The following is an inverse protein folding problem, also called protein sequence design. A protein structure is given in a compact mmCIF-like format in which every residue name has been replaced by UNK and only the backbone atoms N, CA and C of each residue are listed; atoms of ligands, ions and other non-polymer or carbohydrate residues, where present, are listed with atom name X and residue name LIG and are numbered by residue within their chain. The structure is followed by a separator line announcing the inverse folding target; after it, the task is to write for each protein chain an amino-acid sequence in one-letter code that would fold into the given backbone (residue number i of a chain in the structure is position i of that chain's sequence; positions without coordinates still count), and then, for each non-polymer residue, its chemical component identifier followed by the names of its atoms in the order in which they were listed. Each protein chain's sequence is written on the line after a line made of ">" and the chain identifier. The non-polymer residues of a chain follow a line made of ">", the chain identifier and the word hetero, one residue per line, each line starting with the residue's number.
data_IF_140850575587
#
_entry.id   IF_140850575587
#
_cell.length_a   1.000
_cell.length_b   1.000
_cell.length_c   1.000
_cell.angle_alpha   90.00
_cell.angle_beta   90.00
_cell.angle_gamma   90.00
#
_symmetry.space_group_name_H-M   'P 1'
#
loop_
_entity.id
_entity.type
_entity.pdbx_description
1 polymer ?
#
# COMPACT_ATOMS: atom_id res chain seq x y z
N UNK A 1 13.22 -15.52 17.41
CA UNK A 1 12.97 -14.29 18.34
C UNK A 1 12.95 -12.82 17.22
N UNK A 2 14.02 -12.63 16.68
CA UNK A 2 13.78 -11.11 15.49
C UNK A 2 12.32 -11.61 14.20
N UNK A 3 12.52 -13.13 13.60
CA UNK A 3 11.32 -13.45 13.20
C UNK A 3 9.76 -12.72 13.48
N UNK A 4 9.64 -13.56 15.14
CA UNK A 4 8.26 -13.20 15.22
C UNK A 4 7.95 -11.69 15.37
N UNK A 5 9.24 -10.66 16.43
CA UNK A 5 9.16 -9.34 16.08
C UNK A 5 8.57 -8.69 15.02
N UNK A 6 9.65 -9.05 13.78
CA UNK A 6 8.97 -8.16 12.47
C UNK A 6 7.92 -8.56 12.32
N UNK A 7 7.43 -9.99 12.39
CA UNK A 7 6.13 -10.21 11.48
C UNK A 7 4.91 -9.70 12.65
N UNK A 8 5.24 -9.09 14.01
CA UNK A 8 4.34 -8.48 14.60
C UNK A 8 3.99 -6.48 14.30
N UNK A 9 5.49 -5.89 14.25
CA UNK A 9 5.62 -4.85 13.77
C UNK A 9 4.92 -4.79 12.32
N UNK A 10 5.09 -5.85 11.41
CA UNK A 10 3.89 -5.54 9.90
C UNK A 10 2.76 -5.82 10.03
N UNK A 11 2.38 -6.51 11.32
CA UNK A 11 0.52 -6.39 11.46
C UNK A 11 0.32 -5.03 12.06
N UNK A 12 1.30 -4.76 12.91
CA UNK A 12 0.74 -3.11 13.33
C UNK A 12 0.93 -1.96 12.34
N UNK A 13 1.88 -2.21 11.33
CA UNK A 13 1.62 -1.50 10.07
C UNK A 13 0.69 -1.60 9.38
N UNK A 14 0.17 -2.91 9.53
CA UNK A 14 -0.83 -3.27 8.17
C UNK A 14 -2.32 -2.56 8.90
N UNK A 15 -2.77 -2.66 10.30
CA UNK A 15 -3.22 -1.79 10.75
C UNK A 15 -3.85 -0.52 10.67
N UNK A 16 -2.01 0.23 10.98
CA UNK A 16 -1.57 1.31 10.47
C UNK A 16 -2.51 1.78 9.55
N UNK A 17 -2.11 1.39 8.33
CA UNK A 17 -2.40 1.58 6.89
C UNK A 17 -3.83 1.74 6.54
N UNK A 18 -4.75 0.16 7.31
CA UNK A 18 -5.69 0.56 7.80
C UNK A 18 -6.81 1.27 8.07
N UNK A 19 -6.21 1.76 9.35
CA UNK A 19 -6.69 3.39 9.70
C UNK A 19 -6.70 4.50 9.24
N UNK A 20 -5.28 4.59 8.52
CA UNK A 20 -4.89 5.31 7.53
C UNK A 20 -6.03 5.69 6.55
N UNK A 21 -6.29 4.70 5.80
CA UNK A 21 -6.80 4.93 4.83
C UNK A 21 -8.16 4.88 4.82
N UNK A 22 -9.06 4.65 6.11
CA UNK A 22 -10.43 5.00 6.37
C UNK A 22 -10.35 6.30 7.06
N UNK A 23 -9.48 6.90 7.93
CA UNK A 23 -9.15 8.81 8.17
C UNK A 23 -9.15 9.38 7.06
N UNK A 24 -8.38 9.01 6.07
CA UNK A 24 -8.56 9.83 4.95
C UNK A 24 -9.36 9.66 4.01
N UNK A 25 -10.33 8.50 3.86
CA UNK A 25 -11.60 8.53 2.97
C UNK A 25 -12.04 9.37 4.02
N UNK A 26 -12.62 9.33 4.83
CA UNK A 26 -13.61 10.36 6.05
C UNK A 26 -12.96 12.05 5.07
N UNK A 27 -11.72 12.16 5.36
CA UNK A 27 -11.24 13.83 5.40
C UNK A 27 -11.73 14.12 3.33
N UNK A 28 -11.10 13.25 3.19
CA UNK A 28 -11.23 13.40 1.15
C UNK A 28 -13.07 13.74 1.05
N UNK A 29 -13.65 13.36 1.86
CA UNK A 29 -15.30 13.86 1.80
C UNK A 29 -15.38 14.98 2.36
N UNK A 30 -14.51 15.65 3.07
CA UNK A 30 -14.47 16.89 3.59
C UNK A 30 -13.87 18.12 2.91
N UNK A 31 -12.42 17.66 2.01
CA UNK A 31 -11.91 18.83 2.12
C UNK A 31 -11.63 18.55 0.28
N UNK A 32 -11.80 17.33 -0.17
CA UNK A 32 -11.85 17.01 -1.15
C UNK A 32 -10.22 15.72 -1.52
N UNK A 33 -10.58 15.06 -2.61
CA UNK A 33 -9.67 13.85 -2.40
C UNK A 33 -8.24 14.08 -2.55
N UNK A 34 -7.79 15.17 -3.59
CA UNK A 34 -6.64 15.63 -3.81
C UNK A 34 -6.00 16.38 -3.07
N UNK A 35 -6.48 16.97 -2.28
CA UNK A 35 -6.37 18.02 -1.41
C UNK A 35 -6.11 17.40 0.03
N UNK A 36 -6.60 16.01 0.28
CA UNK A 36 -6.52 15.10 1.42
C UNK A 36 -5.04 14.72 1.09
N UNK A 37 -5.27 14.26 -0.23
CA UNK A 37 -3.56 13.38 -0.48
C UNK A 37 -2.15 14.30 -0.06
N UNK A 38 -2.72 16.22 -0.96
CA UNK A 38 -1.47 16.41 -0.76
C UNK A 38 -1.31 17.00 0.57
N UNK A 39 -2.79 17.30 1.28
CA UNK A 39 -2.38 17.51 2.60
C UNK A 39 -1.24 16.18 3.69
N UNK A 40 -1.92 14.95 3.32
CA UNK A 40 -1.06 13.37 3.51
C UNK A 40 0.34 13.25 3.66
N UNK A 41 0.68 13.92 2.60
CA UNK A 41 2.01 13.72 1.93
C UNK A 41 2.95 15.21 2.53
N UNK A 42 2.13 15.99 2.61
CA UNK A 42 2.76 17.40 2.74
C UNK A 42 3.14 17.34 4.62
N UNK A 43 1.92 16.85 5.11
CA UNK A 43 2.61 16.75 6.98
C UNK A 43 3.62 15.69 7.17
N UNK A 44 3.00 14.78 6.40
CA UNK A 44 4.30 13.61 6.04
C UNK A 44 5.55 14.40 6.12
N UNK A 45 6.09 14.60 5.25
CA UNK A 45 7.11 15.57 4.48
C UNK A 45 7.56 16.65 5.45
N UNK A 46 6.79 17.24 6.44
CA UNK A 46 7.13 18.06 6.98
C UNK A 46 7.87 17.47 8.68
N UNK A 47 6.86 16.31 8.91
CA UNK A 47 7.35 15.42 9.71
C UNK A 47 8.95 14.58 10.14
N UNK A 48 9.04 13.98 8.69
CA UNK A 48 9.93 13.37 8.29
C UNK A 48 11.14 14.08 8.22
N UNK A 49 10.89 15.51 7.65
CA UNK A 49 11.53 16.60 7.48
C UNK A 49 12.33 17.17 9.02
N UNK A 50 11.98 16.78 9.85
CA UNK A 50 12.63 17.21 11.10
C UNK A 50 12.98 15.91 11.73
N UNK A 51 12.46 14.56 11.39
CA UNK A 51 13.19 13.41 11.73
C UNK A 51 14.72 12.79 10.97
N UNK A 52 14.77 13.76 10.28
CA UNK A 52 16.21 13.68 8.95
C UNK A 52 16.91 14.36 9.81
N UNK A 53 16.46 15.64 10.05
CA UNK A 53 18.09 16.49 10.84
C UNK A 53 18.20 16.19 12.16
N UNK A 54 17.22 15.47 13.21
CA UNK A 54 17.62 14.86 14.00
C UNK A 54 18.22 14.17 14.64
N UNK A 55 17.81 12.51 13.43
CA UNK A 55 17.81 11.65 13.71
C UNK A 55 18.62 11.03 12.38
N UNK A 56 18.55 11.37 11.55
CA UNK A 56 18.95 10.79 10.21
C UNK A 56 20.27 10.61 9.81
N UNK A 57 20.69 9.71 9.37
CA UNK A 57 22.15 9.10 9.01
C UNK A 57 22.53 9.02 7.88
N UNK A 58 21.66 9.64 6.42
CA UNK A 58 21.59 9.64 5.28
C UNK A 58 22.41 10.54 5.00
N UNK A 59 22.80 10.83 3.62
CA UNK A 59 23.11 11.93 2.55
C UNK A 59 22.20 12.32 1.30
N UNK A 60 21.10 13.28 1.76
CA UNK A 60 20.29 13.65 0.50
C UNK A 60 20.97 14.19 -0.62
N UNK A 61 21.75 14.96 -0.47
CA UNK A 61 22.72 15.21 -1.60
C UNK A 61 22.72 14.30 -3.03
N UNK A 62 22.99 12.77 -2.55
CA UNK A 62 22.93 11.65 -3.34
C UNK A 62 21.69 11.09 -4.38
N UNK A 63 20.74 12.29 -3.81
CA UNK A 63 19.62 12.43 -4.86
C UNK A 63 19.56 12.59 -6.19
N UNK A 64 20.67 13.76 -6.25
CA UNK A 64 21.26 14.15 -7.24
C UNK A 64 22.34 13.34 -8.61
N UNK A 65 22.30 12.35 -8.13
CA UNK A 65 23.13 10.99 -9.05
C UNK A 65 22.13 9.61 -8.43
N UNK A 66 20.96 10.04 -8.15
CA UNK A 66 20.27 8.56 -8.15
C UNK A 66 19.43 8.35 -9.13
N UNK A 67 19.11 6.78 -9.70
CA UNK A 67 18.40 6.52 -10.95
C UNK A 67 17.36 7.29 -11.38
N UNK A 68 17.24 7.47 -11.95
CA UNK A 68 15.47 8.45 -12.32
C UNK A 68 14.61 7.34 -12.19
N UNK A 69 14.43 6.23 -12.22
CA UNK A 69 13.38 5.21 -12.24
C UNK A 69 12.76 5.26 -10.46
N UNK A 70 14.13 5.08 -10.23
CA UNK A 70 14.09 5.01 -8.11
C UNK A 70 13.58 6.28 -7.69
N UNK A 71 13.54 7.82 -8.16
CA UNK A 71 12.81 8.64 -7.72
C UNK A 71 11.88 8.70 -8.51
N UNK A 72 11.30 8.43 -9.42
CA UNK A 72 10.30 7.88 -9.91
C UNK A 72 9.27 7.22 -8.78
N UNK A 73 9.85 6.28 -8.13
CA UNK A 73 9.13 5.29 -6.89
C UNK A 73 8.06 6.38 -6.14
N UNK A 74 8.44 7.97 -6.49
CA UNK A 74 7.83 8.68 -5.04
C UNK A 74 6.35 8.90 -5.74
N UNK A 75 6.31 8.95 -7.22
CA UNK A 75 4.32 9.29 -7.85
C UNK A 75 3.77 7.88 -7.94
N UNK A 76 4.52 6.74 -7.76
CA UNK A 76 3.99 5.62 -7.48
C UNK A 76 3.25 5.67 -6.00
N UNK A 77 3.93 6.09 -4.88
CA UNK A 77 3.05 6.28 -3.68
C UNK A 77 2.35 7.51 -3.40
N UNK A 78 2.29 8.36 -4.11
CA UNK A 78 1.34 9.19 -4.61
C UNK A 78 0.11 8.23 -5.26
N UNK A 79 0.34 7.83 -6.02
CA UNK A 79 -0.89 7.18 -6.78
C UNK A 79 -1.57 6.12 -6.10
N UNK A 80 -0.68 5.27 -4.67
CA UNK A 80 -1.14 4.24 -4.42
C UNK A 80 -2.01 5.01 -3.27
N UNK A 81 -1.88 6.15 -2.67
CA UNK A 81 -2.50 6.75 -1.67
C UNK A 81 -4.03 7.68 -2.11
N UNK A 82 -3.71 7.96 -3.48
CA UNK A 82 -4.84 8.59 -4.02
C UNK A 82 -5.77 7.57 -4.45
N UNK A 83 -5.51 6.41 -5.21
CA UNK A 83 -6.22 4.66 -5.57
C UNK A 83 -6.71 4.15 -4.38
N UNK A 84 -5.83 4.16 -3.07
CA UNK A 84 -6.62 3.78 -1.46
C UNK A 84 -7.16 4.82 -1.45
N UNK A 85 -7.40 5.79 -1.07
CA UNK A 85 -8.31 6.60 -0.93
C UNK A 85 -10.06 6.80 -1.64
N UNK A 86 -9.71 6.78 -3.11
CA UNK A 86 -10.52 6.88 -4.58
C UNK A 86 -11.63 4.80 -3.89
N UNK A 87 -10.76 3.91 -3.32
CA UNK A 87 -11.59 2.55 -3.50
C UNK A 87 -12.23 2.51 -2.00
N UNK A 88 -11.48 2.83 -1.05
CA UNK A 88 -11.79 2.86 0.15
C UNK A 88 -13.24 3.50 0.51
N UNK A 89 -13.41 4.80 -0.35
CA UNK A 89 -14.75 5.74 -0.64
C UNK A 89 -15.81 4.84 -0.97
N UNK A 90 -15.71 3.93 -2.74
CA UNK A 90 -16.56 3.31 -3.42
C UNK A 90 -16.41 1.78 -2.80
N UNK A 91 -15.80 0.26 -1.84
CA UNK A 91 -15.63 -0.73 -1.64
C UNK A 91 -15.97 -0.73 -0.04
N UNK A 92 -15.72 0.52 0.74
CA UNK A 92 -15.29 0.43 1.87
C UNK A 92 -13.76 -0.21 2.28
N UNK A 93 -13.30 -0.24 3.67
CA UNK A 93 -11.91 -0.40 3.93
C UNK A 93 -11.63 -1.66 3.74
N UNK A 94 -11.97 -2.95 4.17
CA UNK A 94 -11.64 -4.16 3.87
C UNK A 94 -11.33 -4.52 2.54
N UNK A 95 -12.28 -4.22 1.71
CA UNK A 95 -12.45 -4.73 0.29
C UNK A 95 -11.49 -4.39 -0.48
N UNK A 96 -11.00 -2.77 -0.40
CA UNK A 96 -10.35 -2.01 -1.00
C UNK A 96 -8.87 -2.32 -0.61
N UNK A 97 -8.76 -2.46 0.83
CA UNK A 97 -7.52 -3.10 1.15
C UNK A 97 -7.02 -4.03 1.09
N UNK A 98 -7.52 -5.40 1.08
CA UNK A 98 -7.69 -6.61 0.41
C UNK A 98 -7.15 -6.39 -0.83
N UNK A 99 -8.26 -6.41 -1.80
CA UNK A 99 -7.65 -5.99 -3.17
C UNK A 99 -6.43 -5.38 -3.77
N UNK A 100 -6.23 -4.01 -3.00
CA UNK A 100 -4.89 -3.13 -3.05
C UNK A 100 -3.29 -4.36 -2.86
N UNK A 101 -3.74 -5.21 -1.62
CA UNK A 101 -2.90 -6.22 -0.94
C UNK A 101 -2.70 -7.69 -2.15
N UNK A 102 -4.08 -7.83 -3.39
CA UNK A 102 -3.87 -9.25 -3.75
C UNK A 102 -2.96 -8.01 -5.36
N UNK A 103 -3.58 -6.85 -5.22
CA UNK A 103 -2.52 -6.47 -6.85
C UNK A 103 -0.90 -6.38 -6.47
N UNK A 104 -1.01 -5.86 -5.08
CA UNK A 104 0.83 -5.70 -4.54
C UNK A 104 1.53 -7.30 -4.57
N UNK A 105 1.21 -8.23 -4.53
CA UNK A 105 1.58 -9.39 -4.24
C UNK A 105 1.54 -10.05 -6.15
N UNK A 106 0.76 -9.72 -6.54
CA UNK A 106 0.45 -10.02 -8.20
C UNK A 106 2.01 -9.67 -8.68
N UNK A 107 2.01 -8.04 -8.79
CA UNK A 107 3.26 -7.36 -9.41
C UNK A 107 4.42 -7.67 -8.77
N UNK A 108 4.28 -8.18 -7.35
CA UNK A 108 5.57 -8.90 -6.53
C UNK A 108 6.03 -9.99 -6.96
N UNK A 109 5.42 -10.67 -7.46
CA UNK A 109 5.80 -12.31 -8.63
C UNK A 109 5.72 -11.70 -9.79
N UNK A 110 5.43 -10.93 -10.45
CA UNK A 110 6.19 -10.41 -11.60
C UNK A 110 7.49 -9.84 -11.68
N UNK A 111 7.98 -8.54 -10.68
CA UNK A 111 8.94 -8.39 -10.08
C UNK A 111 9.61 -9.43 -9.91
N UNK A 112 9.42 -10.58 -8.84
CA UNK A 112 10.61 -11.49 -8.53
C UNK A 112 10.68 -12.71 -9.90
N UNK A 113 9.58 -12.93 -11.03
CA UNK A 113 9.86 -14.01 -11.62
C UNK A 113 10.85 -13.37 -12.99
N UNK A 114 10.78 -11.68 -13.44
CA UNK A 114 11.49 -11.22 -14.09
C UNK A 114 12.78 -10.55 -13.92
N UNK A 115 13.29 -10.43 -11.81
CA UNK A 115 14.23 -9.95 -11.73
C UNK A 115 14.40 -8.49 -12.03
N UNK A 116 13.37 -8.24 -11.64
CA UNK A 116 12.94 -6.05 -12.09
C UNK A 116 14.14 -5.51 -11.09
N UNK A 117 14.50 -4.31 -11.30
CA UNK A 117 14.77 -3.50 -10.44
C UNK A 117 16.47 -3.86 -9.46
N UNK A 118 16.93 -5.15 -9.87
CA UNK A 118 17.91 -5.91 -9.85
C UNK A 118 17.80 -6.75 -8.32
N UNK A 119 16.34 -7.14 -8.39
CA UNK A 119 15.42 -8.25 -7.56
C UNK A 119 16.22 -9.62 -7.72
N UNK A 120 16.40 -10.79 -7.02
CA UNK A 120 16.78 -11.54 -7.26
C UNK A 120 15.92 -12.66 -8.19
N UNK A 121 15.87 -13.45 -8.56
CA UNK A 121 15.18 -13.66 -10.10
C UNK A 121 14.55 -15.07 -9.33
N UNK A 122 13.39 -15.21 -8.74
CA UNK A 122 12.37 -16.34 -8.31
C UNK A 122 11.72 -17.11 -9.28
N UNK A 123 11.38 -18.02 -9.10
CA UNK A 123 10.65 -18.92 -9.88
C UNK A 123 8.85 -19.33 -9.98
N UNK A 124 8.27 -19.21 -10.24
CA UNK A 124 7.00 -19.22 -9.77
C UNK A 124 6.52 -20.42 -9.15
N UNK A 125 6.48 -20.86 -7.81
CA UNK A 125 6.34 -21.93 -7.27
C UNK A 125 4.55 -22.53 -7.07
N UNK A 126 4.75 -23.72 -7.61
CA UNK A 126 3.19 -24.05 -7.33
C UNK A 126 2.20 -23.41 -5.86
N UNK A 127 3.34 -23.26 -4.65
CA UNK A 127 2.79 -22.82 -3.47
C UNK A 127 1.91 -21.55 -4.18
N UNK A 128 2.73 -20.14 -4.86
CA UNK A 128 2.27 -18.82 -4.88
C UNK A 128 1.27 -19.44 -5.87
N UNK A 129 1.23 -19.59 -6.76
CA UNK A 129 -0.27 -20.03 -7.28
C UNK A 129 -1.71 -20.52 -6.56
N UNK A 130 -1.40 -21.30 -5.79
CA UNK A 130 -2.19 -21.91 -4.37
C UNK A 130 -2.56 -20.77 -4.10
N UNK A 131 -1.57 -19.58 -3.61
CA UNK A 131 -1.57 -18.53 -2.41
C UNK A 131 -2.75 -17.56 -3.48
N UNK A 132 -2.36 -17.40 -4.82
CA UNK A 132 -3.27 -16.38 -5.41
C UNK A 132 -4.43 -16.69 -5.55
N UNK A 133 -5.04 -17.64 -5.67
CA UNK A 133 -6.26 -18.37 -5.67
C UNK A 133 -6.90 -18.12 -4.55
N UNK A 134 -6.17 -18.77 -3.34
CA UNK A 134 -6.65 -18.43 -1.99
C UNK A 134 -7.39 -16.78 -1.84
N UNK A 135 -6.60 -16.08 -2.14
CA UNK A 135 -6.36 -14.74 -2.32
C UNK A 135 -7.98 -14.17 -2.92
N UNK A 136 -7.66 -14.53 -4.23
CA UNK A 136 -9.29 -14.09 -4.90
C UNK A 136 -10.15 -14.90 -4.51
N UNK A 137 -10.15 -16.16 -3.74
CA UNK A 137 -11.29 -16.91 -3.10
C UNK A 137 -11.42 -15.57 -2.17
N UNK A 138 -10.80 -15.57 -1.09
CA UNK A 138 -11.09 -14.52 0.39
C UNK A 138 -11.36 -12.95 -0.71
N UNK A 139 -11.40 -12.70 -1.45
CA UNK A 139 -11.74 -11.46 -2.22
C UNK A 139 -13.30 -11.64 -2.82
N UNK A 140 -13.54 -12.65 -3.50
CA UNK A 140 -14.92 -13.34 -3.79
C UNK A 140 -16.13 -13.25 -2.89
N UNK A 141 -15.54 -13.83 -1.32
CA UNK A 141 -16.03 -13.96 -0.60
C UNK A 141 -17.07 -12.79 0.06
N UNK A 142 -15.94 -11.85 0.66
CA UNK A 142 -15.98 -10.23 0.74
C UNK A 142 -16.77 -9.45 -0.29
N UNK A 143 -16.62 -9.35 -1.49
CA UNK A 143 -17.69 -8.64 -2.86
C UNK A 143 -18.88 -9.65 -2.46
N UNK A 144 -19.41 -10.82 -1.95
CA UNK A 144 -20.59 -11.48 -1.90
C UNK A 144 -21.19 -11.06 -0.99
N UNK A 145 -20.49 -11.24 0.03
CA UNK A 145 -21.17 -10.37 1.05
C UNK A 145 -21.15 -8.78 0.97
N UNK A 146 -21.05 -8.09 1.00
CA UNK A 146 -21.22 -6.36 0.54
C UNK A 146 -21.93 -6.88 -0.21
N UNK A 147 -22.45 -7.17 -1.29
CA UNK A 147 -24.06 -7.82 -2.41
C UNK A 147 -24.83 -8.13 -1.84
N UNK A 148 -24.68 -8.79 -0.78
CA UNK A 148 -25.83 -9.16 0.23
C UNK A 148 -26.68 -8.54 1.18
N UNK A 149 -25.76 -7.88 1.68
CA UNK A 149 -25.73 -6.53 2.62
C UNK A 149 -26.78 -5.60 1.76
N UNK A 150 -26.30 -5.41 0.53
CA UNK A 150 -26.72 -4.25 -0.06
C UNK A 150 -28.00 -4.38 -0.89
N UNK A 151 -28.56 -5.62 -0.68
CA UNK A 151 -29.75 -6.40 -0.84
C UNK A 151 -31.05 -6.08 0.06
N UNK A 152 -30.83 -6.06 1.01
CA UNK A 152 -31.33 -6.05 2.37
C UNK A 152 -31.94 -4.66 3.31
N UNK A 153 -31.41 -3.54 2.30
CA UNK A 153 -32.05 -2.34 2.47
C UNK A 153 -32.63 -1.56 1.56
#
# INVERSE_FOLDING_TARGET
>A
MLSLLVVFLTLVGGAAVSTQSSLNSRLSKTIGLIETVFFSFGSGALVLGVLVVFFGSGNISELLHAPKLELFAVFLGIAFVFLSIFNVNKLGVTAANLTAIVGQILAGFVIDKLGLFGSQVIDISWQRCISILLMIGALALIFTEQHSSRKTY
#
